data_IF_646708183424
#
_entry.id   IF_646708183424
#
_cell.length_a   1.000
_cell.length_b   1.000
_cell.length_c   1.000
_cell.angle_alpha   90.00
_cell.angle_beta   90.00
_cell.angle_gamma   90.00
#
_symmetry.space_group_name_H-M   'P 1'
#
loop_
_entity.id
_entity.type
_entity.pdbx_description
1 polymer ?
#
# COMPACT_ATOMS: atom_id res chain seq x y z
N UNK A 1 -21.06 -14.33 -12.18
CA UNK A 1 -20.25 -12.92 -12.50
C UNK A 1 -19.84 -13.01 -10.82
N UNK A 2 -18.75 -13.26 -10.26
CA UNK A 2 -18.62 -13.26 -8.79
C UNK A 2 -17.09 -13.00 -8.61
N UNK A 3 -16.80 -11.83 -9.28
CA UNK A 3 -15.47 -11.91 -8.63
C UNK A 3 -15.13 -11.52 -6.81
N UNK A 4 -14.77 -12.74 -6.54
CA UNK A 4 -13.87 -12.38 -5.29
C UNK A 4 -13.20 -11.58 -4.86
N UNK A 5 -14.04 -10.57 -4.58
CA UNK A 5 -12.99 -8.86 -3.99
C UNK A 5 -12.46 -9.57 -2.69
N UNK A 6 -11.78 -11.12 -2.04
CA UNK A 6 -12.18 -10.86 -0.74
C UNK A 6 -10.68 -11.28 -0.30
N UNK A 7 -9.98 -10.84 -1.10
CA UNK A 7 -8.33 -11.61 -1.39
C UNK A 7 -7.25 -10.12 -1.24
N UNK A 8 -7.75 -8.66 -1.17
CA UNK A 8 -7.04 -7.78 -1.72
C UNK A 8 -6.94 -6.65 -0.59
N UNK A 9 -7.42 -6.89 0.86
CA UNK A 9 -7.73 -5.68 1.29
C UNK A 9 -5.77 -5.46 2.00
N UNK A 10 -5.36 -4.25 1.75
CA UNK A 10 -4.13 -3.65 2.01
C UNK A 10 -4.56 -3.14 3.58
N UNK A 11 -4.10 -3.32 4.91
CA UNK A 11 -4.20 -2.79 6.03
C UNK A 11 -3.27 -2.07 6.50
N UNK A 12 -3.20 -1.01 7.31
CA UNK A 12 -2.34 -0.41 7.85
C UNK A 12 -2.77 0.23 9.53
N UNK A 13 -1.04 0.17 9.96
CA UNK A 13 -1.58 0.63 11.26
C UNK A 13 -0.50 1.38 11.93
N UNK A 14 -0.75 2.80 12.28
CA UNK A 14 0.28 3.53 13.36
C UNK A 14 0.90 2.68 14.64
N UNK A 15 2.21 2.23 14.13
CA UNK A 15 2.97 1.76 15.67
C UNK A 15 2.66 3.02 16.95
N UNK A 16 3.44 2.82 18.02
CA UNK A 16 3.59 3.37 19.33
C UNK A 16 5.11 4.09 18.90
N UNK A 17 5.83 3.98 17.72
CA UNK A 17 6.49 4.73 17.78
C UNK A 17 6.72 5.46 16.63
N UNK A 18 5.46 5.56 16.05
CA UNK A 18 5.14 6.60 15.46
C UNK A 18 5.35 6.13 13.43
N UNK A 19 5.77 5.07 13.67
CA UNK A 19 6.36 4.54 11.98
C UNK A 19 4.70 3.70 11.66
N UNK A 20 4.77 3.50 10.52
CA UNK A 20 3.21 2.73 9.71
C UNK A 20 3.56 1.55 9.44
N UNK A 21 2.86 0.65 9.83
CA UNK A 21 2.91 -0.94 9.20
C UNK A 21 1.95 -0.89 8.25
N UNK A 22 2.09 -2.12 7.50
CA UNK A 22 1.21 -1.79 5.91
C UNK A 22 1.44 -3.88 5.63
N UNK A 23 0.51 -4.50 5.78
CA UNK A 23 0.39 -5.63 5.49
C UNK A 23 -1.01 -6.13 4.84
N UNK A 24 -0.94 -7.04 4.01
CA UNK A 24 -2.03 -8.21 3.32
C UNK A 24 -2.66 -8.92 4.29
N UNK A 25 -3.99 -8.08 4.06
CA UNK A 25 -5.00 -8.73 5.22
C UNK A 25 -5.50 -9.97 4.97
N UNK A 26 -4.75 -11.00 4.37
CA UNK A 26 -5.11 -12.55 3.68
C UNK A 26 -4.27 -13.37 3.91
N UNK A 27 -2.96 -12.38 4.46
CA UNK A 27 -1.34 -13.34 5.25
C UNK A 27 -1.40 -12.24 6.53
N UNK A 28 -2.21 -12.77 7.48
CA UNK A 28 -2.03 -12.14 8.97
C UNK A 28 -0.41 -12.54 9.48
N UNK A 29 -0.19 -13.72 9.10
CA UNK A 29 1.23 -14.30 9.71
C UNK A 29 2.42 -13.98 9.05
N UNK A 30 2.17 -13.14 7.77
CA UNK A 30 3.06 -12.49 6.55
C UNK A 30 3.73 -11.50 7.09
N UNK A 31 5.36 -11.01 7.11
CA UNK A 31 5.82 -10.22 7.03
C UNK A 31 5.14 -8.51 7.17
N UNK A 32 5.13 -7.59 7.93
CA UNK A 32 4.60 -6.55 7.71
C UNK A 32 5.68 -5.25 7.23
N UNK A 33 5.19 -4.84 6.14
CA UNK A 33 6.53 -3.32 5.21
C UNK A 33 6.58 -2.67 7.10
N UNK A 34 7.31 -2.20 7.27
CA UNK A 34 7.29 -0.84 8.06
C UNK A 34 8.08 0.36 7.67
N UNK A 35 7.26 1.26 7.68
CA UNK A 35 7.48 2.98 6.77
C UNK A 35 7.85 3.69 8.00
N UNK A 36 8.60 4.49 7.64
CA UNK A 36 8.54 6.03 8.39
C UNK A 36 7.93 6.95 8.33
N UNK A 37 7.42 7.68 8.90
CA UNK A 37 6.14 8.78 9.09
C UNK A 37 6.45 9.64 7.63
N UNK A 38 8.03 9.75 7.08
CA UNK A 38 8.65 10.61 6.12
C UNK A 38 8.39 9.91 4.82
N UNK A 39 8.44 8.58 4.83
CA UNK A 39 8.10 7.67 3.22
C UNK A 39 6.84 7.84 3.16
N UNK A 40 5.75 7.32 4.03
CA UNK A 40 4.19 7.87 3.82
C UNK A 40 4.08 8.89 3.39
N UNK A 41 4.40 9.82 3.94
CA UNK A 41 4.25 11.35 3.92
C UNK A 41 4.58 11.61 2.55
N UNK A 42 5.90 11.13 2.05
CA UNK A 42 6.12 11.33 0.61
C UNK A 42 5.48 10.65 0.11
N UNK A 43 4.99 9.47 -0.26
CA UNK A 43 3.75 8.80 -0.81
C UNK A 43 2.70 9.26 -0.79
N UNK A 44 2.07 9.41 0.20
CA UNK A 44 0.99 10.26 0.18
C UNK A 44 0.83 11.84 -0.64
N UNK A 45 1.55 12.43 -0.49
CA UNK A 45 2.16 13.59 -1.63
C UNK A 45 2.26 13.07 -2.75
N UNK A 46 2.69 11.76 -3.70
CA UNK A 46 3.27 11.74 -4.70
C UNK A 46 1.65 11.16 -4.90
N UNK A 47 1.09 10.02 -4.45
CA UNK A 47 -0.49 10.22 -5.00
C UNK A 47 -1.63 11.03 -5.20
N UNK A 48 -1.25 12.05 -4.47
CA UNK A 48 -2.43 12.92 -4.43
C UNK A 48 -1.85 14.31 -5.70
N UNK A 49 -0.38 14.04 -6.00
CA UNK A 49 0.09 14.81 -7.54
C UNK A 49 -0.22 13.10 -8.80
N UNK A 50 -0.52 12.45 -8.33
CA UNK A 50 -1.27 11.53 -9.87
C UNK A 50 0.33 10.38 -9.96
N UNK A 51 1.08 10.42 -9.25
CA UNK A 51 2.58 9.59 -9.26
C UNK A 51 1.86 8.23 -9.17
N UNK A 52 0.96 8.25 -8.56
CA UNK A 52 0.60 6.52 -8.09
C UNK A 52 -0.18 5.97 -9.02
N UNK A 53 -0.77 6.51 -10.19
CA UNK A 53 -2.10 6.06 -11.08
C UNK A 53 -2.01 4.87 -11.60
N UNK A 54 -0.70 4.82 -11.91
CA UNK A 54 -0.16 3.66 -12.35
C UNK A 54 -0.17 2.23 -11.77
N UNK A 55 -0.52 2.06 -10.57
CA UNK A 55 -0.73 1.43 -9.56
C UNK A 55 -2.07 0.97 -9.43
N UNK A 56 -3.15 2.02 -9.50
CA UNK A 56 -4.45 1.78 -10.10
C UNK A 56 -5.46 1.44 -11.36
N UNK A 57 -4.48 1.68 -12.24
CA UNK A 57 -4.68 1.20 -13.56
C UNK A 57 -4.40 0.07 -14.00
N UNK A 58 -5.39 -1.25 -14.54
CA UNK A 58 -5.08 -2.07 -15.32
C UNK A 58 -4.40 -2.03 -16.66
N UNK A 59 -3.28 -2.64 -16.55
CA UNK A 59 -1.74 -2.99 -17.69
C UNK A 59 -1.80 -1.78 -17.83
N UNK A 60 -1.14 -0.20 -16.57
CA UNK A 60 0.21 0.01 -16.76
C UNK A 60 1.29 -0.73 -17.00
N UNK A 61 1.95 0.00 -17.86
CA UNK A 61 3.76 -0.50 -17.98
C UNK A 61 4.03 -0.48 -16.27
N UNK A 62 4.27 -0.97 -15.70
CA UNK A 62 4.83 -1.26 -14.54
C UNK A 62 6.67 -0.92 -14.60
N UNK A 63 6.97 0.52 -13.93
CA UNK A 63 7.74 1.34 -13.94
C UNK A 63 8.81 0.60 -12.96
N UNK A 64 9.78 -0.03 -12.93
CA UNK A 64 11.01 -0.19 -12.17
C UNK A 64 11.60 0.62 -11.39
N UNK A 65 11.69 0.09 -9.71
CA UNK A 65 12.23 0.53 -9.00
C UNK A 65 13.17 1.58 -9.31
#
# INVERSE_FOLDING_TARGET
MERAQRGQCVETKLLDDGRVAVRQSTDPAGPALIYTPEEIGAFVRGVKQGMADHLAAPGAPQRTF
#
